data_IF_690610605447
#
_entry.id   IF_690610605447
#
_cell.length_a   1.000
_cell.length_b   1.000
_cell.length_c   1.000
_cell.angle_alpha   90.00
_cell.angle_beta   90.00
_cell.angle_gamma   90.00
#
_symmetry.space_group_name_H-M   'P 1'
#
loop_
_entity.id
_entity.type
_entity.pdbx_description
1 polymer ?
#
# COMPACT_ATOMS: atom_id res chain seq x y z
N UNK A 1 0.79 9.22 -3.43
CA UNK A 1 1.60 9.61 -2.48
C UNK A 1 3.04 9.01 -2.98
N UNK A 2 3.92 10.32 -3.66
CA UNK A 2 5.00 9.98 -4.21
C UNK A 2 6.62 10.42 -3.14
N UNK A 3 7.19 8.88 -3.24
CA UNK A 3 8.35 9.57 -2.33
C UNK A 3 9.63 9.30 -3.11
N UNK A 4 10.96 10.25 -3.15
CA UNK A 4 12.07 10.30 -3.71
C UNK A 4 13.13 9.85 -2.67
N UNK A 5 13.85 8.64 -2.63
CA UNK A 5 15.08 8.52 -2.04
C UNK A 5 16.39 9.14 -2.82
N UNK A 6 16.99 9.41 -2.11
CA UNK A 6 18.45 9.57 -2.64
C UNK A 6 19.07 8.03 -2.08
N UNK A 7 19.28 6.90 -2.07
CA UNK A 7 20.44 5.48 -1.23
C UNK A 7 21.78 6.01 -1.06
N UNK A 8 22.16 5.24 -0.08
CA UNK A 8 23.31 5.70 0.39
C UNK A 8 24.77 4.99 -1.06
N UNK A 9 25.41 6.14 -0.89
CA UNK A 9 26.81 5.74 -1.99
C UNK A 9 26.76 4.46 -1.94
N UNK A 10 26.90 3.47 -3.33
CA UNK A 10 27.36 2.30 -3.19
C UNK A 10 26.15 1.07 -2.62
N UNK A 11 24.91 1.70 -2.52
CA UNK A 11 23.80 0.96 -1.85
C UNK A 11 23.62 -0.48 -3.22
N UNK A 12 24.20 -1.40 -2.90
CA UNK A 12 23.38 -2.90 -3.55
C UNK A 12 22.03 -2.75 -3.55
N UNK A 13 21.22 -1.92 -4.83
CA UNK A 13 19.35 -2.40 -4.45
C UNK A 13 18.69 -3.72 -4.59
N UNK A 14 19.67 -4.94 -5.26
CA UNK A 14 19.59 -5.96 -5.36
C UNK A 14 19.78 -7.25 -4.24
N UNK A 15 20.87 -6.69 -3.54
CA UNK A 15 21.53 -7.26 -2.37
C UNK A 15 21.08 -6.63 -0.52
N UNK A 16 20.71 -5.73 -0.63
CA UNK A 16 20.28 -4.98 0.38
C UNK A 16 18.97 -4.46 0.65
N UNK A 17 18.61 -4.39 2.20
CA UNK A 17 17.20 -4.04 2.54
C UNK A 17 17.48 -2.41 2.75
N UNK A 18 16.57 -1.67 2.29
CA UNK A 18 16.62 -0.68 2.86
C UNK A 18 14.87 -0.54 3.24
N UNK A 19 14.94 0.41 4.38
CA UNK A 19 13.32 0.55 4.90
C UNK A 19 12.97 2.04 4.99
N UNK A 20 11.69 2.23 4.60
CA UNK A 20 10.91 3.78 4.91
C UNK A 20 9.96 3.82 5.62
N UNK A 21 10.04 3.95 6.95
CA UNK A 21 8.86 4.17 8.12
C UNK A 21 7.69 5.46 7.61
N UNK A 22 6.36 4.82 7.40
CA UNK A 22 5.70 5.99 7.14
C UNK A 22 4.44 5.70 8.27
N UNK A 23 4.16 6.97 8.96
CA UNK A 23 3.02 7.35 9.83
C UNK A 23 1.95 8.22 9.21
N UNK A 24 0.99 8.01 9.24
CA UNK A 24 -0.51 8.72 8.77
C UNK A 24 -1.25 8.65 9.82
N UNK A 25 -1.16 7.45 10.97
CA UNK A 25 -2.43 7.47 11.68
C UNK A 25 -1.55 8.44 12.97
N UNK A 26 -0.54 8.24 12.93
CA UNK A 26 0.64 8.99 14.22
C UNK A 26 -0.20 8.13 15.27
N UNK A 27 0.06 6.63 15.39
CA UNK A 27 -0.40 5.60 16.38
C UNK A 27 0.17 4.11 16.03
N UNK A 28 1.17 4.05 15.04
CA UNK A 28 1.48 2.73 14.89
C UNK A 28 2.45 2.32 15.98
N UNK A 29 3.37 1.51 15.81
CA UNK A 29 4.35 1.04 16.45
C UNK A 29 5.40 1.82 17.04
N UNK A 30 6.35 1.90 17.48
CA UNK A 30 7.58 2.35 17.82
C UNK A 30 8.53 1.52 17.42
N UNK A 31 8.34 0.49 17.01
CA UNK A 31 9.40 -0.59 16.44
C UNK A 31 8.83 -1.30 15.06
N UNK A 32 9.63 -2.02 14.65
CA UNK A 32 9.44 -3.58 14.12
C UNK A 32 10.86 -4.55 14.34
N UNK A 33 10.10 -5.69 15.02
CA UNK A 33 10.37 -6.55 15.71
C UNK A 33 10.88 -7.76 14.49
N UNK A 34 10.40 -8.06 13.35
CA UNK A 34 10.95 -8.96 12.59
C UNK A 34 12.01 -8.38 11.45
N UNK A 35 12.04 -7.24 11.91
CA UNK A 35 13.29 -6.09 11.03
C UNK A 35 14.59 -5.31 12.03
N UNK A 36 14.32 -5.64 12.96
CA UNK A 36 15.57 -5.13 14.27
C UNK A 36 14.88 -3.63 13.69
N UNK A 37 14.10 -2.87 14.05
CA UNK A 37 14.13 -1.27 13.90
C UNK A 37 13.45 -0.79 14.76
N UNK A 38 13.98 0.36 15.32
CA UNK A 38 13.55 1.29 16.36
C UNK A 38 12.69 2.59 15.71
N UNK A 39 12.18 3.09 15.77
CA UNK A 39 11.55 4.63 15.14
C UNK A 39 10.89 5.34 16.45
N UNK A 40 11.68 6.87 15.86
CA UNK A 40 11.62 8.21 17.12
C UNK A 40 10.05 8.54 17.33
N UNK A 41 9.17 8.10 16.22
CA UNK A 41 7.79 7.93 16.66
C UNK A 41 7.13 6.86 15.82
N UNK A 42 5.61 6.47 16.37
CA UNK A 42 4.98 5.48 15.60
C UNK A 42 4.94 5.65 14.20
N UNK A 43 4.92 4.38 14.26
CA UNK A 43 4.81 4.26 12.33
C UNK A 43 4.23 3.05 12.37
N UNK A 44 3.12 3.38 11.27
CA UNK A 44 1.90 2.47 10.55
C UNK A 44 2.03 1.59 9.74
N UNK A 45 2.95 2.21 8.89
CA UNK A 45 3.35 1.44 7.30
C UNK A 45 4.91 1.48 7.16
N UNK A 46 5.38 0.47 7.04
CA UNK A 46 6.67 0.03 6.53
C UNK A 46 6.44 -0.04 5.35
N UNK A 47 8.03 0.42 4.25
CA UNK A 47 7.81 0.23 2.99
C UNK A 47 9.43 -0.31 3.40
N UNK A 48 9.23 -1.67 2.58
CA UNK A 48 10.45 -2.76 2.57
C UNK A 48 10.78 -2.80 0.89
N UNK A 49 12.18 -2.30 0.77
CA UNK A 49 13.03 -1.68 -0.53
C UNK A 49 13.79 -3.32 -0.37
N UNK A 50 13.27 -3.73 -0.99
CA UNK A 50 14.28 -5.48 -1.35
C UNK A 50 14.62 -6.24 -2.60
N UNK A 51 15.25 -5.36 -3.51
CA UNK A 51 15.37 -5.53 -4.90
C UNK A 51 13.98 -5.44 -5.80
N UNK A 52 13.73 -6.03 -7.19
CA UNK A 52 12.71 -5.52 -8.14
C UNK A 52 11.60 -6.32 -7.66
N UNK A 53 12.17 -7.56 -7.14
CA UNK A 53 10.98 -8.47 -6.79
C UNK A 53 10.11 -8.36 -5.35
N UNK A 54 11.23 -8.09 -4.22
CA UNK A 54 10.27 -8.25 -3.00
C UNK A 54 10.25 -6.87 -2.23
N UNK A 55 10.27 -5.78 -3.30
CA UNK A 55 9.84 -4.61 -2.47
C UNK A 55 8.40 -4.46 -2.26
N UNK A 56 8.44 -4.05 -0.89
CA UNK A 56 6.57 -3.66 -0.65
C UNK A 56 6.21 -3.33 0.45
N UNK A 57 5.08 -2.78 0.40
CA UNK A 57 4.27 -1.89 1.64
C UNK A 57 3.54 -2.85 2.29
N UNK A 58 4.45 -3.05 3.85
CA UNK A 58 3.52 -3.46 4.62
C UNK A 58 2.76 -2.66 5.87
N UNK A 59 2.19 -3.06 6.29
CA UNK A 59 1.13 -2.50 7.57
C UNK A 59 1.56 -3.14 8.97
N UNK A 60 1.27 -1.83 10.22
CA UNK A 60 1.22 -2.64 11.29
C UNK A 60 0.37 -3.43 11.77
N UNK A 61 0.51 -4.86 11.98
CA UNK A 61 -0.79 -6.14 12.12
C UNK A 61 -2.40 -5.75 13.04
N UNK A 62 -2.09 -4.25 13.84
CA UNK A 62 -3.26 -4.22 14.44
C UNK A 62 -4.17 -2.99 13.24
N UNK A 63 -3.73 -2.30 12.65
CA UNK A 63 -3.83 -1.50 10.92
C UNK A 63 -4.40 -2.41 9.89
N UNK A 64 -4.08 -3.88 9.57
CA UNK A 64 -4.34 -4.33 8.85
C UNK A 64 -6.04 -4.29 8.61
N UNK A 65 -6.72 -4.30 7.09
CA UNK A 65 -7.96 -3.67 7.16
C UNK A 65 -8.21 -5.22 6.31
N UNK A 66 -6.96 -5.92 6.23
CA UNK A 66 -8.21 -7.17 5.06
C UNK A 66 -8.07 -8.34 6.59
N UNK A 67 -6.83 -8.34 7.08
CA UNK A 67 -7.36 -9.30 8.38
C UNK A 67 -8.38 -9.01 9.30
N UNK A 68 -8.44 -7.20 9.62
CA UNK A 68 -9.48 -6.83 10.49
C UNK A 68 -10.94 -7.40 10.02
N UNK A 69 -11.19 -6.66 8.94
CA UNK A 69 -12.63 -7.41 7.82
C UNK A 69 -12.87 -8.61 7.57
N UNK A 70 -11.89 -9.44 7.31
CA UNK A 70 -12.22 -11.31 6.60
C UNK A 70 -11.89 -11.90 7.48
N UNK A 71 -10.51 -12.02 8.87
CA UNK A 71 -10.50 -12.84 9.08
C UNK A 71 -11.52 -12.51 11.00
N UNK A 72 -11.13 -11.54 11.29
CA UNK A 72 -11.50 -11.26 12.99
C UNK A 72 -12.77 -10.64 12.84
N UNK A 73 -13.68 -9.85 11.86
CA UNK A 73 -15.09 -9.70 11.93
C UNK A 73 -15.86 -10.32 10.82
N UNK A 74 -15.37 -10.97 9.99
CA UNK A 74 -16.48 -11.74 9.23
C UNK A 74 -15.56 -13.79 9.15
N UNK A 75 -14.36 -13.64 10.04
CA UNK A 75 -13.71 -15.44 9.76
C UNK A 75 -14.46 -16.21 8.37
N UNK A 76 -13.80 -14.93 7.58
CA UNK A 76 -13.93 -15.89 6.07
C UNK A 76 -12.39 -16.20 5.50
N UNK A 77 -11.69 -15.69 6.45
CA UNK A 77 -9.95 -15.77 5.95
C UNK A 77 -9.35 -16.42 7.53
N UNK A 78 -8.86 -17.80 7.28
CA UNK A 78 -7.97 -17.30 8.93
C UNK A 78 -7.01 -16.64 8.64
N UNK A 79 -7.26 -16.07 10.56
CA UNK A 79 -6.18 -15.04 10.87
C UNK A 79 -6.65 -14.74 12.30
N UNK A 80 -5.95 -13.46 13.19
CA UNK A 80 -5.91 -13.49 14.26
C UNK A 80 -6.56 -11.59 14.65
N UNK A 81 -7.06 -11.44 15.76
CA UNK A 81 -6.52 -10.39 15.99
C UNK A 81 -4.93 -10.25 16.68
N UNK A 82 -5.22 -8.73 15.56
CA UNK A 82 -3.68 -8.17 16.20
C UNK A 82 -3.35 -7.22 17.63
N UNK A 83 -2.43 -7.67 17.98
CA UNK A 83 -1.92 -6.62 19.35
C UNK A 83 -1.69 -5.25 19.06
N UNK A 84 -2.50 -4.50 19.65
CA UNK A 84 -1.68 -2.61 19.27
C UNK A 84 -0.57 -2.44 19.67
N UNK A 85 0.20 -1.76 18.91
CA UNK A 85 1.41 -1.44 19.56
C UNK A 85 2.37 -2.82 19.37
N UNK A 86 2.56 -3.94 18.60
CA UNK A 86 2.81 -5.30 18.49
C UNK A 86 4.34 -5.01 18.36
N UNK A 87 4.63 -4.40 17.16
CA UNK A 87 5.84 -4.56 16.19
C UNK A 87 5.59 -5.38 15.46
N UNK A 88 4.75 -6.02 14.86
CA UNK A 88 4.55 -6.55 14.07
C UNK A 88 4.23 -5.99 12.74
N UNK A 89 4.74 -6.54 11.67
CA UNK A 89 4.32 -5.69 10.51
C UNK A 89 3.52 -6.77 9.62
N UNK A 90 2.55 -6.60 8.97
CA UNK A 90 1.74 -7.51 8.27
C UNK A 90 1.87 -6.94 6.88
N UNK A 91 1.68 -8.02 6.10
CA UNK A 91 1.44 -7.83 4.37
C UNK A 91 -0.10 -7.52 4.12
N UNK A 92 0.09 -6.19 3.00
CA UNK A 92 -1.29 -6.00 3.03
C UNK A 92 -1.84 -6.85 1.43
N UNK A 93 -3.00 -7.34 1.89
CA UNK A 93 -4.02 -8.52 1.06
C UNK A 93 -5.34 -7.36 0.75
N UNK A 94 -5.49 -8.06 -0.42
CA UNK A 94 -6.91 -7.50 -1.17
C UNK A 94 -7.33 -8.68 -1.74
N UNK A 95 -9.33 -8.83 -0.85
CA UNK A 95 -9.69 -10.00 -1.51
C UNK A 95 -10.06 -9.45 -2.68
N UNK A 96 -10.32 -10.88 -3.69
CA UNK A 96 -10.56 -10.75 -5.04
C UNK A 96 -12.32 -11.45 -4.87
N UNK A 97 -12.31 -12.93 -4.59
CA UNK A 97 -13.79 -13.04 -4.11
C UNK A 97 -13.19 -13.94 -3.10
N UNK A 98 -14.60 -13.90 -2.16
CA UNK A 98 -15.45 -14.70 -1.58
C UNK A 98 -15.55 -15.85 -1.69
N UNK A 99 -15.73 -16.96 -0.57
CA UNK A 99 -15.78 -18.36 -0.86
C UNK A 99 -16.97 -18.69 -2.12
N UNK A 100 -17.41 -19.67 -2.99
CA UNK A 100 -17.94 -19.77 -3.52
C UNK A 100 -18.24 -21.36 -4.31
N UNK A 101 -19.45 -21.80 -3.52
CA UNK A 101 -19.76 -23.05 -3.89
C UNK A 101 -20.32 -23.24 -5.30
N UNK A 102 -19.81 -24.35 -5.86
CA UNK A 102 -20.07 -24.58 -7.47
C UNK A 102 -21.39 -26.07 -7.20
N UNK A 103 -22.67 -25.87 -7.28
CA UNK A 103 -23.46 -27.20 -7.48
C UNK A 103 -22.98 -28.19 -8.05
N UNK A 104 -23.05 -27.95 -9.33
CA UNK A 104 -22.54 -28.39 -10.73
C UNK A 104 -21.49 -29.65 -10.30
N UNK A 105 -20.64 -29.22 -9.82
CA UNK A 105 -19.07 -29.91 -9.44
C UNK A 105 -19.57 -30.30 -7.61
N UNK A 106 -20.30 -30.11 -7.01
CA UNK A 106 -20.25 -29.87 -5.53
C UNK A 106 -18.95 -29.56 -4.87
N UNK A 107 -18.26 -28.39 -5.21
CA UNK A 107 -16.79 -28.26 -5.08
C UNK A 107 -17.11 -26.87 -4.48
N UNK A 108 -16.18 -26.38 -3.12
CA UNK A 108 -15.88 -25.04 -2.74
C UNK A 108 -14.63 -24.77 -3.55
N UNK A 109 -15.13 -23.56 -3.78
CA UNK A 109 -13.56 -22.76 -3.92
C UNK A 109 -13.59 -21.90 -2.93
N UNK A 110 -12.02 -22.14 -2.32
CA UNK A 110 -11.87 -21.02 -1.21
C UNK A 110 -11.63 -19.60 -1.61
N UNK A 111 -11.91 -18.92 -0.69
CA UNK A 111 -11.75 -17.59 -0.69
C UNK A 111 -10.63 -16.84 -1.91
N UNK A 112 -10.61 -16.45 -2.68
CA UNK A 112 -9.07 -15.69 -3.40
C UNK A 112 -8.91 -14.49 -2.81
N UNK A 113 -7.30 -14.14 -2.69
CA UNK A 113 -6.77 -12.41 -2.33
C UNK A 113 -5.60 -12.43 -2.71
N UNK A 114 -4.99 -11.83 -3.23
CA UNK A 114 -3.42 -11.29 -3.52
C UNK A 114 -2.68 -10.20 -2.56
N UNK A 115 -1.28 -9.97 -2.64
CA UNK A 115 -0.84 -9.26 -1.84
C UNK A 115 -0.82 -7.97 -2.10
N UNK A 116 -1.63 -6.69 -2.12
CA UNK A 116 -1.50 -5.61 -2.88
C UNK A 116 -0.48 -4.55 -2.60
N UNK A 117 0.07 -5.07 -1.08
CA UNK A 117 1.61 -4.29 -0.68
C UNK A 117 2.47 -4.65 -1.35
N UNK A 118 2.76 -5.40 -2.49
CA UNK A 118 3.73 -5.98 -2.87
C UNK A 118 3.69 -4.84 -4.42
N UNK A 119 4.87 -4.29 -4.16
CA UNK A 119 5.12 -2.81 -5.25
C UNK A 119 5.74 -3.25 -6.42
N UNK A 120 5.25 -2.81 -7.91
CA UNK A 120 5.62 -3.64 -9.16
C UNK A 120 6.85 -2.62 -9.62
N UNK A 121 7.90 -3.07 -9.86
CA UNK A 121 9.35 -2.29 -10.23
C UNK A 121 8.89 -2.04 -11.88
N UNK A 122 9.00 -0.92 -12.42
CA UNK A 122 8.79 -0.59 -13.86
C UNK A 122 9.04 1.23 -13.95
N UNK A 123 8.68 1.53 -15.16
CA UNK A 123 8.81 3.04 -14.96
C UNK A 123 7.92 3.16 -16.01
N UNK A 124 7.60 4.63 -14.73
CA UNK A 124 5.91 5.27 -14.80
C UNK A 124 6.56 6.36 -15.58
N UNK A 125 7.15 6.57 -16.79
CA UNK A 125 7.50 7.93 -17.19
C UNK A 125 6.92 7.38 -18.54
N UNK A 126 5.71 8.30 -19.48
CA UNK A 126 4.99 7.96 -19.86
C UNK A 126 5.96 8.09 -21.59
N UNK A 127 6.84 9.27 -21.66
CA UNK A 127 7.76 9.46 -22.66
C UNK A 127 9.14 8.74 -22.21
N UNK A 128 8.82 7.34 -22.28
CA UNK A 128 10.22 6.43 -21.77
C UNK A 128 9.53 5.38 -22.95
N UNK A 129 10.20 4.85 -23.76
CA UNK A 129 9.96 3.76 -24.61
C UNK A 129 9.83 2.41 -23.65
N UNK A 130 10.18 2.23 -22.44
CA UNK A 130 9.76 1.08 -21.62
C UNK A 130 8.75 1.58 -20.34
N UNK A 131 8.18 2.33 -21.10
CA UNK A 131 6.67 2.76 -19.79
C UNK A 131 5.93 1.86 -19.46
N UNK A 132 5.66 1.96 -17.93
CA UNK A 132 4.59 1.09 -17.76
C UNK A 132 3.56 1.79 -16.84
N UNK A 133 2.65 1.98 -17.05
CA UNK A 133 1.42 2.54 -16.02
C UNK A 133 0.70 1.77 -15.04
N UNK A 134 1.68 0.25 -14.96
CA UNK A 134 0.89 0.25 -13.54
C UNK A 134 2.60 -0.33 -12.54
N UNK A 135 3.73 0.14 -13.16
CA UNK A 135 4.78 0.52 -12.41
C UNK A 135 4.78 1.33 -10.81
N UNK A 136 4.96 0.99 -9.69
CA UNK A 136 4.88 1.61 -8.51
C UNK A 136 6.18 2.26 -8.00
N UNK A 137 7.14 1.88 -8.32
CA UNK A 137 8.50 2.20 -8.25
C UNK A 137 10.02 2.12 -9.42
N UNK A 138 10.22 2.47 -9.59
CA UNK A 138 11.70 2.25 -10.44
C UNK A 138 13.08 3.02 -9.67
N UNK A 139 14.26 2.36 -9.48
CA UNK A 139 15.32 2.74 -9.26
C UNK A 139 16.21 3.01 -10.48
N UNK A 140 16.99 3.95 -10.19
CA UNK A 140 17.60 4.42 -11.43
C UNK A 140 19.40 5.56 -10.56
N UNK A 141 20.23 5.23 -10.81
CA UNK A 141 21.52 5.35 -10.28
C UNK A 141 21.88 6.25 -8.92
N UNK A 142 21.23 5.28 -8.04
CA UNK A 142 21.42 5.09 -6.14
C UNK A 142 19.80 6.42 -6.33
N UNK A 143 18.92 6.96 -7.06
CA UNK A 143 18.07 6.99 -6.36
C UNK A 143 16.65 6.62 -7.01
N UNK A 144 16.06 6.43 -5.99
CA UNK A 144 14.55 5.66 -6.04
C UNK A 144 13.41 6.48 -5.80
N UNK A 145 12.60 6.06 -6.84
CA UNK A 145 11.23 7.27 -6.60
C UNK A 145 10.02 5.72 -6.84
N UNK A 146 9.08 6.33 -5.68
CA UNK A 146 8.23 5.47 -5.46
C UNK A 146 6.40 5.56 -5.55
N UNK A 147 5.51 5.20 -6.30
CA UNK A 147 4.61 5.99 -6.12
C UNK A 147 3.26 4.58 -4.74
N UNK A 148 2.84 5.23 -4.21
CA UNK A 148 2.15 4.38 -2.83
C UNK A 148 0.28 4.74 -3.54
N UNK A 149 -0.10 4.01 -3.77
CA UNK A 149 -1.61 4.64 -3.78
C UNK A 149 -2.32 4.94 -1.95
N UNK A 150 -3.10 5.77 -1.81
CA UNK A 150 -3.44 6.22 -0.94
C UNK A 150 -4.82 4.98 -0.11
N UNK A 151 -4.85 4.63 -0.69
CA UNK A 151 -5.66 3.06 -0.01
C UNK A 151 -4.94 2.21 0.61
N UNK A 152 -3.50 2.08 0.09
CA UNK A 152 -2.72 1.45 0.39
C UNK A 152 -1.98 1.88 2.18
N UNK A 153 -2.05 2.91 2.13
CA UNK A 153 -2.05 3.38 3.63
C UNK A 153 -3.12 3.64 4.60
N UNK A 154 -4.21 3.06 4.26
CA UNK A 154 -5.80 3.36 4.81
C UNK A 154 -6.13 4.56 5.04
N UNK A 155 -6.01 5.59 3.71
CA UNK A 155 -6.21 6.72 3.62
C UNK A 155 -7.86 6.67 2.63
N UNK A 156 -8.83 6.60 3.54
CA UNK A 156 -10.52 6.87 2.93
C UNK A 156 -10.52 7.92 2.02
N UNK A 157 -10.39 9.23 2.26
CA UNK A 157 -10.42 10.38 1.68
C UNK A 157 -9.37 11.31 1.81
N UNK A 158 -8.11 11.14 0.62
CA UNK A 158 -7.14 12.03 0.53
C UNK A 158 -7.35 13.83 0.42
N UNK A 159 -8.82 13.51 -0.29
CA UNK A 159 -9.39 15.08 -0.24
C UNK A 159 -9.45 16.25 0.98
N UNK A 160 -9.91 15.26 2.13
CA UNK A 160 -10.73 15.74 3.42
C UNK A 160 -9.05 15.51 4.61
N UNK A 161 -8.32 15.00 3.79
CA UNK A 161 -7.45 14.37 5.27
C UNK A 161 -7.93 13.24 5.96
N UNK A 162 -8.71 12.31 5.56
CA UNK A 162 -9.36 11.23 6.46
C UNK A 162 -8.57 9.96 6.48
N UNK A 163 -8.47 9.30 7.31
CA UNK A 163 -8.02 7.72 7.31
C UNK A 163 -9.23 6.86 8.26
N UNK A 164 -8.68 5.93 7.50
CA UNK A 164 -9.03 4.33 8.74
C UNK A 164 -8.03 4.53 10.01
N UNK A 165 -8.40 5.02 11.36
CA UNK A 165 -7.61 4.38 11.89
C UNK A 165 -7.58 3.56 13.21
N UNK A 166 -9.52 3.39 13.55
CA UNK A 166 -9.86 2.79 14.62
C UNK A 166 -10.60 1.67 14.03
N UNK A 167 -9.86 0.41 14.85
CA UNK A 167 -10.64 -0.69 14.36
C UNK A 167 -10.72 -1.76 15.93
N UNK A 168 -12.25 -1.04 16.09
CA UNK A 168 -12.83 -1.68 17.04
C UNK A 168 -13.78 -3.04 16.11
N UNK A 169 -14.39 -3.85 17.45
CA UNK A 169 -14.87 -5.56 16.91
C UNK A 169 -16.03 -5.23 16.07
N UNK A 170 -16.59 -3.90 16.29
CA UNK A 170 -18.10 -3.93 14.99
C UNK A 170 -17.95 -2.50 14.48
N UNK A 171 -17.24 -1.78 14.81
CA UNK A 171 -16.80 -0.57 14.26
C UNK A 171 -15.50 0.19 13.06
N UNK A 172 -15.83 0.48 12.58
CA UNK A 172 -14.32 1.57 11.51
C UNK A 172 -14.77 3.01 11.80
N UNK A 173 -13.67 2.89 12.71
CA UNK A 173 -13.55 4.56 12.53
C UNK A 173 -12.72 4.99 11.55
N UNK A 174 -12.92 6.65 11.95
CA UNK A 174 -12.32 7.29 10.72
C UNK A 174 -11.83 8.54 11.38
N UNK A 175 -10.46 8.83 11.24
CA UNK A 175 -9.41 9.87 11.87
C UNK A 175 -9.00 10.96 11.02
N UNK A 176 -9.42 12.29 10.92
CA UNK A 176 -8.22 13.42 9.99
C UNK A 176 -6.61 13.24 10.54
N UNK A 177 -6.43 13.54 9.50
CA UNK A 177 -4.50 13.67 10.08
C UNK A 177 -4.33 15.14 8.72
N UNK A 178 -3.20 15.88 9.63
CA UNK A 178 -2.88 16.67 8.81
C UNK A 178 -1.20 16.88 8.47
N UNK A 179 -0.86 15.42 8.94
CA UNK A 179 0.79 15.37 9.11
C UNK A 179 1.37 13.93 8.61
N UNK A 180 2.40 14.05 8.47
CA UNK A 180 2.89 12.31 7.38
C UNK A 180 4.15 12.17 8.31
N UNK A 181 4.64 11.56 8.66
CA UNK A 181 5.98 11.37 9.24
C UNK A 181 6.69 10.36 8.31
N UNK A 182 7.94 10.34 7.62
CA UNK A 182 8.58 9.69 6.89
C UNK A 182 10.08 9.62 7.55
N UNK A 183 10.73 8.20 7.67
CA UNK A 183 11.93 8.39 7.53
C UNK A 183 12.92 7.20 6.56
N UNK A 184 14.11 7.33 6.71
CA UNK A 184 14.68 5.82 5.87
C UNK A 184 15.84 5.38 6.44
N UNK A 185 16.27 4.54 6.35
CA UNK A 185 17.59 3.63 6.69
C UNK A 185 17.47 2.25 6.42
N UNK A 186 18.65 1.84 6.58
CA UNK A 186 18.82 -0.22 6.04
C UNK A 186 18.94 -0.74 7.85
N UNK A 187 18.79 -0.08 9.01
CA UNK A 187 18.38 -0.74 10.40
C UNK A 187 18.98 0.14 11.53
N UNK A 188 18.29 -0.55 12.71
CA UNK A 188 18.52 0.02 13.97
C UNK A 188 17.94 1.35 14.10
N UNK A 189 17.72 2.26 14.47
CA UNK A 189 16.96 3.24 14.92
C UNK A 189 17.31 4.28 13.80
N UNK A 190 15.65 4.56 13.42
CA UNK A 190 15.06 5.45 12.43
C UNK A 190 14.80 6.44 12.28
N UNK A 191 14.91 7.80 12.33
CA UNK A 191 14.53 9.10 12.81
C UNK A 191 13.58 9.46 11.38
N UNK A 192 12.13 10.53 12.13
CA UNK A 192 10.89 10.20 11.37
C UNK A 192 10.76 11.75 11.13
N UNK A 193 10.95 12.37 10.19
CA UNK A 193 10.27 13.69 9.76
C UNK A 193 8.90 13.99 9.47
N UNK A 194 8.51 15.04 9.68
CA UNK A 194 7.20 15.47 9.27
C UNK A 194 7.02 16.23 8.30
N UNK A 195 5.92 16.00 7.26
CA UNK A 195 5.67 16.50 6.05
C UNK A 195 4.25 16.33 6.51
N UNK A 196 4.10 17.98 6.43
CA UNK A 196 2.19 18.49 6.07
C UNK A 196 1.55 18.06 5.05
N UNK A 197 0.74 17.51 5.73
CA UNK A 197 -0.16 17.05 4.39
C UNK A 197 -0.74 18.30 3.68
N UNK A 198 -1.10 18.01 2.51
CA UNK A 198 -1.67 18.92 1.88
C UNK A 198 -3.13 18.38 1.44
N UNK A 199 -4.35 18.92 1.88
CA UNK A 199 -5.58 18.18 1.14
C UNK A 199 -5.57 18.53 -0.34
N UNK A 200 -5.68 17.43 -0.70
CA UNK A 200 -6.13 17.31 -2.41
C UNK A 200 -7.57 18.69 -2.89
N UNK A 201 -6.91 19.55 -3.46
CA UNK A 201 -8.36 20.58 -3.54
C UNK A 201 -8.83 20.00 -5.05
N UNK A 202 -9.81 20.86 -5.68
CA UNK A 202 -10.53 20.17 -6.78
C UNK A 202 -9.41 19.69 -7.62
N UNK A 203 -9.39 18.47 -8.12
CA UNK A 203 -9.00 17.84 -9.06
C UNK A 203 -9.70 18.05 -10.19
N UNK A 204 -8.97 18.64 -11.17
CA UNK A 204 -9.61 18.85 -12.55
C UNK A 204 -9.44 17.47 -13.45
N UNK A 205 -10.47 16.17 -13.25
CA UNK A 205 -10.17 15.05 -14.24
C UNK A 205 -10.60 15.68 -15.55
N UNK A 206 -9.91 15.41 -16.18
CA UNK A 206 -9.54 15.36 -17.55
C UNK A 206 -10.21 14.04 -18.10
N UNK A 207 -11.53 13.55 -18.64
CA UNK A 207 -11.92 12.60 -19.20
C UNK A 207 -11.82 12.06 -20.25
N UNK A 208 -10.65 10.83 -20.76
CA UNK A 208 -10.39 10.69 -22.29
C UNK A 208 -10.78 8.95 -22.25
N UNK A 209 -11.44 9.27 -23.32
CA UNK A 209 -11.68 7.57 -24.11
C UNK A 209 -10.84 7.16 -24.25
N UNK A 210 -11.00 5.79 -23.51
CA UNK A 210 -10.01 4.49 -23.80
C UNK A 210 -9.72 4.33 -25.46
N UNK A 211 -8.84 3.41 -25.54
CA UNK A 211 -8.51 3.96 -27.26
C UNK A 211 -9.22 2.58 -28.18
N UNK A 212 -10.18 1.56 -27.42
CA UNK A 212 -11.17 0.41 -27.86
C UNK A 212 -12.48 1.20 -27.79
N UNK A 213 -12.41 2.62 -27.47
CA UNK A 213 -14.01 3.08 -27.44
C UNK A 213 -14.70 3.25 -28.43
N UNK A 214 -13.83 3.58 -29.88
CA UNK A 214 -14.50 3.90 -31.76
C UNK A 214 -14.41 2.46 -32.19
N UNK A 215 -13.91 1.74 -31.82
CA UNK A 215 -14.04 -0.02 -31.85
C UNK A 215 -14.87 -0.60 -31.85
N UNK A 216 -15.72 -0.25 -30.69
CA UNK A 216 -17.08 -0.34 -29.48
C UNK A 216 -17.91 -0.41 -30.73
N UNK A 217 -17.54 1.47 -30.79
CA UNK A 217 -18.63 1.79 -31.19
C UNK A 217 -19.44 1.33 -32.69
N UNK A 218 -18.32 1.38 -33.47
CA UNK A 218 -17.83 0.31 -34.60
C UNK A 218 -18.53 -0.79 -35.26
N UNK A 219 -18.60 -2.06 -33.79
CA UNK A 219 -18.83 -2.99 -33.76
C UNK A 219 -20.46 -2.93 -33.79
N UNK A 220 -20.98 -1.92 -32.45
CA UNK A 220 -22.90 -1.76 -32.13
C UNK A 220 -23.47 -1.13 -33.26
N UNK A 221 -22.53 -0.33 -34.21
CA UNK A 221 -23.09 0.23 -35.18
C UNK A 221 -23.50 -0.53 -36.09
N UNK A 222 -22.45 -1.75 -36.16
CA UNK A 222 -23.16 -3.31 -37.41
C UNK A 222 -24.21 -4.00 -36.28
N UNK A 223 -24.16 -4.29 -35.34
CA UNK A 223 -25.45 -5.04 -34.88
C UNK A 223 -26.76 -4.38 -35.12
N UNK A 224 -26.93 -2.99 -35.10
CA UNK A 224 -28.19 -2.14 -35.37
C UNK A 224 -28.81 -2.36 -36.43
#
# INVERSE_FOLDING_TARGET
MHIYIDLPAGFDFEKKVYYVPISVLGTGSAMSRSNGLTFDKSCDFLLKINGKENTRLLCDAYYDLFNYRYSVSKNVVEGKAAVKNSGEYAKINTLVSNEMYLPDDKKTIPPQYYESGLLKYGNANPESGNYDSQADFYFKNGKLEVRIAWYLLNVANARLGICIGELNKDEIGFIPFSDIYVGSGSGGEIKMFSAAFRPLGNITVKTRLKKSYKEMQGVFAEIS
#
